data_IF_398552173528
#
_entry.id   IF_398552173528
#
_cell.length_a   1.000
_cell.length_b   1.000
_cell.length_c   1.000
_cell.angle_alpha   90.00
_cell.angle_beta   90.00
_cell.angle_gamma   90.00
#
_symmetry.space_group_name_H-M   'P 1'
#
loop_
_entity.id
_entity.type
_entity.pdbx_description
1 polymer ?
#
# COMPACT_ATOMS: atom_id res chain seq x y z
N UNK A 1 -23.54 25.46 5.08
CA UNK A 1 -23.28 24.77 5.88
C UNK A 1 -23.43 23.34 5.33
N UNK A 2 -22.88 22.36 5.58
CA UNK A 2 -23.19 20.56 5.04
C UNK A 2 -23.70 20.47 6.66
N UNK A 3 -25.03 19.85 6.53
CA UNK A 3 -25.62 19.29 7.39
C UNK A 3 -25.04 17.81 8.03
N UNK A 4 -24.20 18.10 8.88
CA UNK A 4 -23.13 16.63 9.04
C UNK A 4 -24.34 15.67 9.37
N UNK A 5 -24.48 14.70 8.63
CA UNK A 5 -25.31 13.49 9.22
C UNK A 5 -24.59 12.63 10.46
N UNK A 6 -25.71 11.47 10.93
CA UNK A 6 -25.35 11.06 12.31
C UNK A 6 -23.89 10.33 12.47
N UNK A 7 -24.25 9.07 10.77
CA UNK A 7 -22.99 8.52 10.22
C UNK A 7 -21.86 8.88 10.42
N UNK A 8 -21.80 10.46 9.78
CA UNK A 8 -20.70 10.88 9.66
C UNK A 8 -19.89 11.41 11.13
N UNK A 9 -20.90 12.07 11.60
CA UNK A 9 -20.26 12.11 13.08
C UNK A 9 -19.77 10.89 14.33
N UNK A 10 -20.41 9.49 13.98
CA UNK A 10 -20.16 8.57 14.52
C UNK A 10 -18.90 8.15 13.94
N UNK A 11 -18.90 8.20 12.76
CA UNK A 11 -17.47 7.67 11.93
C UNK A 11 -16.25 8.41 12.43
N UNK A 12 -16.35 9.90 12.16
CA UNK A 12 -15.12 10.57 13.03
C UNK A 12 -14.66 10.58 14.05
N UNK A 13 -15.72 10.39 15.50
CA UNK A 13 -15.57 10.16 16.34
C UNK A 13 -14.82 8.46 16.75
N UNK A 14 -15.12 7.65 15.44
CA UNK A 14 -14.33 6.50 16.08
C UNK A 14 -13.00 6.21 15.35
N UNK A 15 -13.07 6.94 14.23
CA UNK A 15 -11.73 7.09 13.83
C UNK A 15 -10.63 8.09 14.53
N UNK A 16 -11.28 9.30 15.30
CA UNK A 16 -10.23 9.84 16.37
C UNK A 16 -9.72 9.37 17.46
N UNK A 17 -10.74 8.10 17.82
CA UNK A 17 -10.15 7.24 18.61
C UNK A 17 -8.90 6.02 18.40
N UNK A 18 -9.68 5.28 17.09
CA UNK A 18 -8.66 4.57 16.47
C UNK A 18 -7.24 5.43 16.70
N UNK A 19 -7.30 6.61 15.91
CA UNK A 19 -5.74 7.10 15.36
C UNK A 19 -5.00 7.52 17.10
N UNK A 20 -5.86 7.85 17.89
CA UNK A 20 -5.21 8.12 19.50
C UNK A 20 -4.68 6.70 19.26
N UNK A 21 -5.19 5.63 19.52
CA UNK A 21 -4.93 4.16 20.36
C UNK A 21 -3.45 4.05 19.26
N UNK A 22 -3.48 4.16 17.63
CA UNK A 22 -2.50 4.05 17.11
C UNK A 22 -1.38 5.14 17.48
N UNK A 23 -1.43 6.14 17.87
CA UNK A 23 -0.20 7.42 18.54
C UNK A 23 -0.01 6.71 19.82
N UNK A 24 -0.77 6.29 20.52
CA UNK A 24 -0.24 6.06 21.96
C UNK A 24 0.69 4.59 21.83
N UNK A 25 -0.30 3.63 21.24
CA UNK A 25 0.32 2.11 21.17
C UNK A 25 1.14 1.22 20.41
N UNK A 26 1.21 1.94 19.06
CA UNK A 26 1.80 1.42 18.13
C UNK A 26 3.31 2.26 17.78
N UNK A 27 4.45 1.13 18.24
CA UNK A 27 5.89 1.96 18.00
C UNK A 27 5.72 2.46 16.70
N UNK A 28 6.21 3.16 16.47
CA UNK A 28 6.80 3.35 15.07
C UNK A 28 8.40 3.89 15.21
N UNK A 29 8.98 3.33 14.00
CA UNK A 29 10.43 3.73 13.61
C UNK A 29 10.39 4.12 12.24
N UNK A 30 11.24 5.18 12.51
CA UNK A 30 12.44 6.28 11.65
C UNK A 30 13.10 4.75 10.45
N UNK A 31 12.42 4.62 9.06
CA UNK A 31 13.63 3.88 8.77
C UNK A 31 13.96 4.54 7.84
N UNK A 32 15.37 4.56 7.65
CA UNK A 32 16.62 5.33 7.16
C UNK A 32 16.33 4.74 5.62
N UNK A 33 16.11 5.91 5.36
CA UNK A 33 15.85 5.36 3.66
C UNK A 33 17.32 4.98 2.69
N UNK A 34 18.20 4.44 3.48
CA UNK A 34 19.70 3.14 2.96
C UNK A 34 19.06 1.74 2.46
N UNK A 35 18.82 1.98 1.36
CA UNK A 35 18.69 0.45 1.45
C UNK A 35 19.93 -0.59 1.74
N UNK A 36 19.74 -1.57 2.41
CA UNK A 36 19.99 -2.61 3.43
C UNK A 36 19.99 -4.02 2.23
N UNK A 37 20.65 -4.29 1.42
CA UNK A 37 20.61 -5.58 1.05
C UNK A 37 20.34 -6.45 2.03
N UNK A 38 19.55 -7.48 2.10
CA UNK A 38 19.06 -8.29 2.86
C UNK A 38 20.05 -9.35 3.07
N UNK A 39 20.90 -9.80 2.23
CA UNK A 39 22.22 -10.70 2.25
C UNK A 39 22.81 -10.52 3.32
N UNK A 40 23.13 -8.99 3.63
CA UNK A 40 24.21 -8.22 4.65
C UNK A 40 24.22 -8.78 5.69
N UNK A 41 24.94 -10.05 6.27
CA UNK A 41 24.91 -10.41 7.29
C UNK A 41 25.28 -9.52 8.77
N UNK A 42 25.16 -10.23 10.17
CA UNK A 42 26.00 -9.71 10.71
C UNK A 42 27.58 -9.93 11.04
N UNK A 43 27.93 -10.93 10.13
CA UNK A 43 29.34 -11.58 9.66
C UNK A 43 29.90 -10.60 8.89
N UNK A 44 29.43 -10.76 7.56
CA UNK A 44 29.70 -9.54 6.77
C UNK A 44 30.15 -8.11 7.16
N UNK A 45 29.06 -7.65 7.99
CA UNK A 45 29.13 -6.10 8.83
C UNK A 45 30.90 -6.59 9.21
N UNK A 46 31.05 -7.23 10.37
CA UNK A 46 32.34 -7.30 10.76
C UNK A 46 33.42 -7.07 10.18
N UNK A 47 33.56 -8.17 8.99
CA UNK A 47 34.43 -8.13 8.10
C UNK A 47 34.33 -7.18 7.17
N UNK A 48 33.27 -6.08 6.80
CA UNK A 48 33.27 -4.84 6.49
C UNK A 48 34.41 -3.91 7.28
N UNK A 49 34.34 -3.80 8.62
CA UNK A 49 34.54 -3.00 9.05
C UNK A 49 36.58 -3.49 9.45
N UNK A 50 37.02 -4.69 9.59
CA UNK A 50 37.65 -5.31 9.74
C UNK A 50 38.45 -4.78 8.17
N UNK A 51 38.36 -5.18 7.44
CA UNK A 51 38.59 -4.82 5.84
C UNK A 51 39.30 -3.06 5.70
N UNK A 52 38.00 -2.63 6.06
CA UNK A 52 38.37 -0.86 6.72
C UNK A 52 39.31 -0.44 7.47
N UNK A 53 39.55 -1.15 8.74
CA UNK A 53 40.36 -0.96 9.51
C UNK A 53 41.96 -1.28 9.36
N UNK A 54 41.91 -2.65 8.54
CA UNK A 54 43.27 -2.87 7.81
C UNK A 54 43.87 -2.12 6.31
N UNK A 55 42.75 -1.49 5.46
CA UNK A 55 42.98 -0.56 4.96
C UNK A 55 43.88 1.18 4.80
N UNK A 56 43.29 1.26 6.62
CA UNK A 56 43.86 2.61 7.02
C UNK A 56 45.31 2.59 7.71
N UNK A 57 44.77 1.19 7.59
CA UNK A 57 46.81 0.54 8.36
C UNK A 57 47.90 0.87 7.19
N UNK A 58 47.16 0.17 6.50
CA UNK A 58 48.42 -0.35 5.75
C UNK A 58 48.41 0.81 4.46
N UNK A 59 47.96 2.11 4.70
CA UNK A 59 47.80 3.17 3.85
C UNK A 59 48.61 4.54 4.93
N UNK A 60 48.62 3.63 6.40
CA UNK A 60 49.24 4.70 7.40
C UNK A 60 50.64 4.57 7.51
N UNK A 61 51.20 3.08 7.18
CA UNK A 61 52.04 2.01 7.60
C UNK A 61 53.50 2.24 6.24
N UNK A 62 52.60 2.15 4.91
CA UNK A 62 52.92 2.21 4.06
C UNK A 62 53.90 1.08 3.27
N UNK A 63 53.44 -0.45 4.41
CA UNK A 63 54.20 -1.79 4.59
C UNK A 63 53.50 -2.97 3.62
N UNK A 64 54.05 -3.49 3.13
CA UNK A 64 53.65 -4.47 2.20
C UNK A 64 53.40 -5.61 2.92
N UNK A 65 53.34 -6.07 4.15
CA UNK A 65 52.72 -6.93 5.09
C UNK A 65 51.56 -6.26 5.30
N UNK A 66 51.06 -5.50 5.42
CA UNK A 66 49.37 -4.56 5.87
C UNK A 66 49.03 -4.90 4.81
N UNK A 67 49.78 -4.25 3.01
CA UNK A 67 48.94 -4.71 1.93
C UNK A 67 48.39 -5.93 1.74
N UNK A 68 49.23 -6.79 2.30
CA UNK A 68 48.79 -8.30 1.82
C UNK A 68 47.83 -8.46 3.01
N UNK A 69 47.68 -8.43 4.52
CA UNK A 69 46.34 -8.69 4.84
C UNK A 69 45.53 -7.90 4.64
N UNK A 70 45.42 -6.88 3.93
CA UNK A 70 44.39 -5.97 3.19
C UNK A 70 43.45 -6.39 2.14
N UNK A 71 44.99 -7.05 1.40
CA UNK A 71 43.94 -7.81 0.17
C UNK A 71 43.38 -9.54 0.62
N UNK A 72 44.31 -9.94 1.45
CA UNK A 72 43.62 -11.37 2.02
C UNK A 72 42.21 -11.38 2.80
N UNK A 73 41.96 -10.16 3.19
CA UNK A 73 40.52 -9.64 4.08
C UNK A 73 39.79 -9.33 3.20
N UNK A 74 39.87 -8.79 2.30
CA UNK A 74 39.50 -8.34 1.14
C UNK A 74 38.89 -9.19 -0.05
N UNK A 75 39.75 -10.52 -0.13
CA UNK A 75 39.25 -12.05 -0.89
C UNK A 75 38.57 -12.31 0.09
N UNK A 76 38.18 -12.65 1.68
CA UNK A 76 37.40 -13.43 2.49
C UNK A 76 36.15 -12.68 2.32
N UNK A 77 36.29 -11.31 2.64
CA UNK A 77 34.83 -10.65 2.53
C UNK A 77 33.83 -10.63 0.97
N UNK A 78 35.01 -10.51 -0.11
CA UNK A 78 34.33 -10.86 -1.45
C UNK A 78 33.90 -12.17 -1.47
N UNK A 79 34.24 -13.18 -1.55
CA UNK A 79 33.84 -15.03 -1.49
C UNK A 79 32.65 -14.84 -0.29
N UNK A 80 32.70 -14.66 1.30
CA UNK A 80 31.45 -14.15 2.28
C UNK A 80 30.39 -13.44 1.68
N UNK A 81 30.79 -12.54 0.86
CA UNK A 81 29.28 -11.56 0.18
C UNK A 81 28.75 -12.52 -0.65
N UNK A 82 29.65 -13.32 -1.74
CA UNK A 82 28.94 -14.01 -3.10
C UNK A 82 28.55 -15.05 -2.84
N UNK A 83 28.67 -16.02 -1.30
CA UNK A 83 28.11 -17.24 -1.10
C UNK A 83 26.51 -16.36 0.15
N UNK A 84 26.75 -15.19 0.50
CA UNK A 84 25.25 -14.81 1.59
C UNK A 84 24.36 -14.37 0.12
N UNK A 85 25.30 -13.53 -0.95
CA UNK A 85 24.20 -13.83 -1.49
C UNK A 85 23.09 -14.66 -2.39
N UNK A 86 24.22 -15.52 -3.40
CA UNK A 86 23.53 -16.55 -3.46
C UNK A 86 22.39 -17.37 -2.15
N UNK A 87 23.21 -17.68 -1.21
CA UNK A 87 22.18 -18.99 -0.19
C UNK A 87 20.82 -17.59 -0.50
N UNK A 88 20.65 -15.82 -0.14
CA UNK A 88 19.55 -15.49 -0.24
C UNK A 88 18.84 -15.77 -1.44
N UNK A 89 19.35 -15.74 -2.29
CA UNK A 89 18.74 -16.29 -3.83
C UNK A 89 17.94 -17.51 -3.70
N UNK A 90 18.74 -18.64 -3.59
CA UNK A 90 17.97 -20.06 -3.46
C UNK A 90 17.35 -20.11 -2.25
N UNK A 91 17.10 -19.06 -1.32
CA UNK A 91 15.96 -19.32 -0.18
C UNK A 91 14.85 -18.66 -0.54
N UNK A 92 14.95 -17.16 -1.06
CA UNK A 92 13.86 -16.86 -1.82
C UNK A 92 13.29 -17.28 -3.68
N UNK A 93 14.00 -18.43 -4.05
CA UNK A 93 13.56 -18.91 -4.81
C UNK A 93 12.96 -20.31 -4.19
N UNK A 94 13.22 -21.00 -3.30
CA UNK A 94 12.81 -22.31 -2.67
C UNK A 94 11.20 -22.10 -1.81
N UNK A 95 11.55 -20.57 -0.97
CA UNK A 95 10.17 -21.01 -0.39
C UNK A 95 8.89 -19.42 -0.53
N UNK A 96 9.27 -19.01 -1.84
CA UNK A 96 8.37 -17.99 -2.52
C UNK A 96 8.31 -17.97 -3.87
N UNK A 97 9.17 -19.07 -4.81
CA UNK A 97 8.82 -19.81 -6.01
C UNK A 97 9.53 -18.24 -6.75
N UNK A 98 8.33 -18.52 -7.85
CA UNK A 98 8.41 -17.14 -8.98
C UNK A 98 8.18 -15.82 -8.54
N UNK A 99 7.34 -16.07 -7.49
CA UNK A 99 6.81 -14.68 -6.68
C UNK A 99 7.93 -13.97 -6.05
N UNK A 100 8.83 -14.67 -5.44
CA UNK A 100 10.40 -14.14 -4.84
C UNK A 100 11.46 -13.68 -5.53
N UNK A 101 11.50 -14.43 -6.62
CA UNK A 101 12.46 -14.16 -7.62
C UNK A 101 11.78 -12.52 -8.24
N UNK A 102 10.53 -12.68 -8.70
CA UNK A 102 10.09 -11.14 -9.23
C UNK A 102 10.58 -10.24 -8.10
N UNK A 103 10.04 -10.56 -6.78
CA UNK A 103 10.32 -9.53 -5.59
C UNK A 103 12.02 -9.03 -5.73
N UNK A 104 12.82 -10.08 -6.10
CA UNK A 104 14.39 -9.88 -5.80
C UNK A 104 14.58 -9.12 -6.99
N UNK A 105 13.98 -9.41 -8.44
CA UNK A 105 14.34 -8.70 -9.72
C UNK A 105 14.05 -7.19 -9.91
N UNK A 106 12.57 -7.17 -8.74
CA UNK A 106 12.06 -5.99 -9.15
C UNK A 106 13.07 -4.43 -7.90
N UNK A 107 13.84 -5.21 -7.26
CA UNK A 107 14.47 -4.72 -5.92
C UNK A 107 16.05 -4.43 -6.82
N UNK A 108 16.71 -5.34 -7.74
CA UNK A 108 17.92 -4.97 -8.59
C UNK A 108 17.98 -4.19 -9.22
N UNK A 109 17.03 -4.04 -9.72
CA UNK A 109 16.43 -3.02 -11.13
C UNK A 109 16.43 -1.42 -10.45
N UNK A 110 16.30 -1.19 -9.20
CA UNK A 110 15.99 0.14 -8.72
C UNK A 110 15.28 0.84 -9.46
N UNK A 111 14.09 0.12 -9.72
CA UNK A 111 12.91 0.54 -10.40
C UNK A 111 12.02 1.97 -9.60
N UNK A 112 12.39 2.85 -9.52
CA UNK A 112 12.19 3.79 -8.55
C UNK A 112 10.90 3.85 -8.32
N UNK A 113 9.69 3.36 -7.42
CA UNK A 113 8.73 3.30 -7.00
C UNK A 113 8.26 4.49 -7.73
N UNK A 114 8.40 5.53 -7.72
CA UNK A 114 8.07 7.20 -7.77
C UNK A 114 8.08 7.66 -9.29
N UNK A 115 6.80 8.37 -9.87
CA UNK A 115 6.68 8.89 -11.27
C UNK A 115 7.78 9.66 -11.78
N UNK A 116 8.62 9.17 -12.49
CA UNK A 116 9.73 10.13 -13.08
C UNK A 116 9.19 11.69 -13.99
N UNK A 117 10.21 12.35 -14.25
CA UNK A 117 9.52 13.51 -15.26
C UNK A 117 8.74 13.63 -16.05
N UNK A 118 7.25 13.97 -16.29
CA UNK A 118 5.99 13.94 -16.82
C UNK A 118 6.49 14.95 -17.70
N UNK A 119 6.00 14.88 -19.32
CA UNK A 119 6.08 15.83 -20.56
C UNK A 119 4.99 15.53 -20.97
N UNK A 120 3.74 16.21 -21.10
CA UNK A 120 2.58 16.74 -22.04
C UNK A 120 2.81 17.96 -22.91
N UNK A 121 3.01 17.95 -23.61
CA UNK A 121 3.00 18.79 -24.97
C UNK A 121 4.47 19.39 -24.74
N UNK A 122 4.20 20.70 -24.46
CA UNK A 122 5.63 21.74 -24.11
C UNK A 122 5.95 22.06 -22.65
N UNK A 123 4.88 21.15 -21.83
CA UNK A 123 4.85 21.40 -20.10
C UNK A 123 5.87 20.18 -19.69
N UNK A 124 6.44 20.26 -18.75
CA UNK A 124 7.75 19.83 -17.90
C UNK A 124 7.42 19.77 -16.45
N UNK A 125 6.75 18.70 -16.10
CA UNK A 125 6.42 18.32 -14.98
C UNK A 125 7.76 17.77 -14.33
N UNK A 126 8.51 18.23 -13.15
CA UNK A 126 9.96 17.75 -12.44
C UNK A 126 9.67 17.60 -11.26
N UNK A 127 9.07 18.58 -10.35
CA UNK A 127 7.81 18.54 -8.82
C UNK A 127 7.34 17.87 -8.72
N UNK A 128 7.06 17.21 -7.24
CA UNK A 128 5.68 16.34 -6.84
C UNK A 128 4.30 17.02 -7.26
N UNK A 129 4.45 18.20 -7.14
CA UNK A 129 3.13 18.53 -6.71
C UNK A 129 2.49 18.87 -8.53
N UNK A 130 3.79 19.47 -9.26
CA UNK A 130 3.63 19.47 -10.58
C UNK A 130 3.00 17.94 -11.60
N UNK A 131 3.69 17.40 -11.51
CA UNK A 131 3.29 15.62 -11.63
C UNK A 131 1.83 15.22 -11.31
N UNK A 132 1.35 15.43 -9.87
CA UNK A 132 0.17 15.38 -9.44
C UNK A 132 -0.84 16.25 -10.35
N UNK A 133 -0.76 17.77 -10.55
CA UNK A 133 -1.35 18.26 -11.80
C UNK A 133 -1.69 17.67 -13.04
N UNK A 134 -0.70 17.40 -13.26
CA UNK A 134 -0.66 16.82 -14.87
C UNK A 134 -0.99 15.41 -14.94
N UNK A 135 -1.33 14.74 -13.60
CA UNK A 135 -1.72 13.63 -13.82
C UNK A 135 -3.17 13.41 -13.61
N UNK A 136 -3.51 14.80 -12.41
CA UNK A 136 -5.10 15.08 -12.12
C UNK A 136 -5.85 15.31 -13.64
N UNK A 137 -5.19 16.16 -14.46
CA UNK A 137 -5.84 16.97 -15.51
C UNK A 137 -5.97 15.45 -16.47
N UNK A 138 -5.29 14.46 -16.76
CA UNK A 138 -4.97 13.09 -17.65
C UNK A 138 -6.43 12.19 -16.88
N UNK A 139 -6.30 12.28 -15.73
CA UNK A 139 -7.36 11.40 -15.30
C UNK A 139 -8.59 11.48 -15.66
N UNK A 140 -8.87 13.33 -15.28
CA UNK A 140 -9.91 13.65 -15.55
C UNK A 140 -10.89 13.93 -16.77
N UNK A 141 -9.78 14.27 -17.86
CA UNK A 141 -10.28 14.23 -18.78
C UNK A 141 -10.66 12.83 -19.70
N UNK A 142 -10.37 12.08 -19.13
CA UNK A 142 -11.18 10.17 -19.79
C UNK A 142 -12.08 10.51 -19.01
N UNK A 143 -12.95 11.04 -18.42
CA UNK A 143 -14.18 10.68 -17.56
C UNK A 143 -15.19 10.96 -18.45
N UNK A 144 -16.27 10.30 -18.87
CA UNK A 144 -17.27 10.76 -19.61
C UNK A 144 -18.16 11.53 -19.22
N UNK A 145 -18.96 12.21 -19.58
CA UNK A 145 -20.34 12.80 -18.66
C UNK A 145 -21.17 11.96 -19.09
N UNK A 146 -22.02 11.37 -18.26
CA UNK A 146 -23.23 10.94 -18.59
C UNK A 146 -24.56 11.62 -18.71
N UNK A 147 -24.81 11.40 -19.77
CA UNK A 147 -26.06 12.16 -19.99
C UNK A 147 -27.51 11.30 -19.84
N UNK A 148 -27.78 11.60 -18.57
CA UNK A 148 -28.83 11.79 -17.60
C UNK A 148 -30.43 11.74 -18.40
N UNK A 149 -30.66 12.25 -19.40
CA UNK A 149 -31.54 12.78 -20.31
C UNK A 149 -32.52 11.03 -20.75
N UNK A 150 -32.04 10.07 -21.38
CA UNK A 150 -32.39 9.17 -21.85
C UNK A 150 -32.12 8.00 -20.83
N UNK A 151 -32.41 7.65 -19.55
CA UNK A 151 -32.95 6.79 -18.91
C UNK A 151 -34.13 5.94 -19.11
N UNK A 152 -33.74 4.48 -19.89
CA UNK A 152 -34.90 3.85 -20.26
C UNK A 152 -35.80 3.14 -19.45
N UNK A 153 -36.96 3.58 -19.47
CA UNK A 153 -38.37 2.82 -18.30
C UNK A 153 -38.51 1.77 -18.65
N UNK A 154 -37.46 0.78 -17.94
CA UNK A 154 -37.67 -0.71 -17.93
C UNK A 154 -39.21 -1.03 -17.60
N UNK A 155 -40.20 -0.49 -16.78
CA UNK A 155 -41.08 -1.00 -16.56
C UNK A 155 -40.97 -1.93 -14.83
N UNK A 156 -42.13 -1.88 -14.31
CA UNK A 156 -42.36 -2.64 -12.50
C UNK A 156 -41.02 -3.24 -12.85
N UNK A 157 -40.24 -3.82 -12.02
CA UNK A 157 -39.41 -4.84 -11.61
C UNK A 157 -40.11 -6.32 -11.82
N UNK A 158 -39.95 -7.38 -12.50
CA UNK A 158 -40.31 -8.61 -12.22
C UNK A 158 -39.51 -9.48 -10.98
N UNK A 159 -38.72 -8.93 -10.55
CA UNK A 159 -38.05 -9.05 -9.05
C UNK A 159 -38.83 -9.23 -7.92
N UNK A 160 -39.01 -9.84 -7.16
CA UNK A 160 -38.82 -9.51 -5.69
C UNK A 160 -38.24 -8.60 -5.00
N UNK A 161 -38.68 -7.57 -4.39
CA UNK A 161 -38.04 -6.40 -3.20
C UNK A 161 -37.00 -7.19 -2.60
N UNK A 162 -35.60 -6.43 -2.23
CA UNK A 162 -34.84 -7.35 -2.12
C UNK A 162 -34.97 -6.88 -0.44
N UNK A 163 -35.24 -7.79 0.55
CA UNK A 163 -35.32 -7.37 2.23
C UNK A 163 -34.27 -6.33 3.05
N UNK A 164 -34.20 -5.76 3.80
CA UNK A 164 -33.37 -4.68 4.28
C UNK A 164 -32.24 -5.36 4.96
N UNK A 165 -31.27 -5.59 4.70
CA UNK A 165 -29.78 -5.70 4.65
C UNK A 165 -29.95 -5.52 6.46
N UNK A 166 -28.99 -6.39 6.73
CA UNK A 166 -28.83 -6.21 8.56
C UNK A 166 -27.63 -6.97 9.00
N UNK A 167 -26.80 -6.29 9.39
CA UNK A 167 -25.45 -6.18 9.33
C UNK A 167 -25.15 -7.36 10.96
N UNK A 168 -24.69 -8.27 10.08
CA UNK A 168 -24.19 -9.17 11.61
C UNK A 168 -23.02 -9.26 12.28
N UNK A 169 -22.79 -9.06 13.31
CA UNK A 169 -21.47 -8.75 14.11
C UNK A 169 -20.32 -10.17 13.75
N UNK A 170 -20.99 -11.24 13.50
CA UNK A 170 -20.45 -12.55 13.02
C UNK A 170 -19.34 -12.32 11.75
N UNK A 171 -20.10 -11.34 10.61
CA UNK A 171 -20.07 -11.39 9.40
C UNK A 171 -18.52 -10.52 9.68
N UNK A 172 -19.16 -9.64 9.63
CA UNK A 172 -17.85 -8.37 10.22
C UNK A 172 -17.03 -8.25 10.88
N UNK A 173 -16.58 -9.31 12.12
CA UNK A 173 -15.32 -10.10 12.25
C UNK A 173 -15.32 -11.01 11.43
N UNK A 174 -15.61 -12.20 10.66
CA UNK A 174 -15.02 -12.55 9.83
C UNK A 174 -14.12 -12.16 8.96
N UNK A 175 -14.71 -10.73 8.44
CA UNK A 175 -14.22 -10.35 7.23
C UNK A 175 -13.09 -9.62 8.11
N UNK A 176 -12.92 -8.60 9.23
CA UNK A 176 -11.98 -8.20 9.72
C UNK A 176 -10.37 -8.98 9.82
N UNK A 177 -11.09 -10.40 10.56
CA UNK A 177 -10.08 -11.84 10.51
C UNK A 177 -9.44 -12.49 9.45
N UNK A 178 -10.13 -12.07 8.06
CA UNK A 178 -9.40 -12.44 6.91
C UNK A 178 -8.98 -11.43 6.02
N UNK A 179 -8.56 -10.23 6.96
CA UNK A 179 -7.99 -8.95 6.07
C UNK A 179 -6.46 -9.82 5.82
N UNK A 180 -6.22 -9.43 4.91
CA UNK A 180 -4.41 -9.39 3.91
C UNK A 180 -4.00 -8.17 4.77
N UNK A 181 -2.73 -8.24 5.36
CA UNK A 181 -2.44 -7.40 6.30
C UNK A 181 -1.58 -6.33 5.76
N UNK A 182 -1.06 -6.69 4.46
CA UNK A 182 -0.20 -5.88 3.74
C UNK A 182 -0.42 -5.36 2.58
N UNK A 183 -1.91 -4.83 2.48
CA UNK A 183 -2.30 -4.16 2.05
C UNK A 183 -2.22 -2.46 2.24
N UNK A 184 -2.36 -1.52 0.84
CA UNK A 184 -2.46 0.06 1.84
C UNK A 184 -3.36 0.29 2.30
N UNK A 185 -3.32 1.11 3.06
CA UNK A 185 -4.55 2.03 4.17
C UNK A 185 -5.15 3.16 2.89
N UNK A 186 -6.41 3.26 2.89
CA UNK A 186 -7.27 4.61 2.42
C UNK A 186 -6.85 5.82 3.16
N UNK A 187 -7.39 7.42 2.50
CA UNK A 187 -7.39 8.20 3.30
C UNK A 187 -7.15 8.41 4.95
N UNK A 188 -8.14 7.52 5.22
CA UNK A 188 -8.18 7.32 6.85
C UNK A 188 -6.59 7.08 7.52
N UNK A 189 -5.86 6.21 6.83
CA UNK A 189 -4.72 5.68 7.22
C UNK A 189 -4.86 4.94 8.43
N UNK A 190 -5.71 4.27 8.18
CA UNK A 190 -5.74 2.92 9.22
C UNK A 190 -5.48 1.55 8.30
N UNK A 191 -4.25 0.92 8.85
CA UNK A 191 -3.72 0.14 8.20
C UNK A 191 -4.32 -1.50 9.20
N UNK A 192 -4.46 -2.09 7.57
CA UNK A 192 -5.19 -3.53 7.51
C UNK A 192 -4.71 -4.57 8.78
N UNK A 193 -3.62 -4.18 8.83
CA UNK A 193 -3.28 -5.24 10.34
C UNK A 193 -3.86 -4.78 11.35
N UNK A 194 -3.86 -3.36 11.73
CA UNK A 194 -5.04 -3.22 13.14
C UNK A 194 -6.16 -3.83 13.12
N UNK A 195 -6.74 -3.30 12.21
CA UNK A 195 -8.17 -3.98 11.88
C UNK A 195 -7.66 -5.42 12.12
N UNK A 196 -7.20 -6.59 11.80
CA UNK A 196 -7.33 -7.39 11.72
C UNK A 196 -6.71 -7.87 13.03
N UNK A 197 -5.84 -7.19 13.97
CA UNK A 197 -5.58 -7.47 14.91
C UNK A 197 -6.46 -7.22 16.89
N UNK A 198 -7.06 -6.05 16.28
CA UNK A 198 -8.22 -5.65 17.19
C UNK A 198 -9.83 -5.71 16.67
N UNK A 199 -9.87 -6.97 15.65
CA UNK A 199 -11.33 -7.18 15.20
C UNK A 199 -12.27 -7.69 15.62
N UNK A 200 -12.28 -8.10 17.29
CA UNK A 200 -12.84 -8.21 18.07
C UNK A 200 -13.60 -7.15 18.70
N UNK A 201 -12.64 -6.39 18.91
CA UNK A 201 -12.94 -4.82 20.09
C UNK A 201 -13.83 -3.92 18.92
N UNK A 202 -13.10 -3.88 18.05
CA UNK A 202 -13.46 -3.37 16.59
C UNK A 202 -15.09 -3.71 15.83
N UNK A 203 -15.30 -4.83 16.38
CA UNK A 203 -16.50 -5.66 15.28
C UNK A 203 -17.86 -4.82 15.97
N UNK A 204 -18.05 -4.39 17.10
CA UNK A 204 -19.03 -3.76 17.69
C UNK A 204 -19.60 -2.75 16.86
N UNK A 205 -18.58 -1.90 16.94
CA UNK A 205 -18.63 -0.16 16.76
C UNK A 205 -18.40 -0.31 15.14
N UNK A 206 -17.84 -1.20 14.64
CA UNK A 206 -18.10 -1.19 13.00
C UNK A 206 -19.49 -1.89 12.49
N UNK A 207 -20.10 -2.50 12.98
CA UNK A 207 -21.23 -2.93 12.91
C UNK A 207 -22.49 -2.50 12.97
N UNK A 208 -22.17 -1.07 14.08
CA UNK A 208 -23.39 -0.35 14.10
C UNK A 208 -23.49 0.63 12.87
N UNK A 209 -21.81 1.65 12.91
CA UNK A 209 -21.49 2.60 11.77
C UNK A 209 -21.96 2.04 10.42
N UNK A 210 -21.73 0.11 9.66
CA UNK A 210 -22.18 -0.06 8.61
C UNK A 210 -24.18 -0.10 8.92
N UNK A 211 -24.30 -0.47 9.77
CA UNK A 211 -25.79 -0.54 10.36
C UNK A 211 -26.52 0.89 9.59
N UNK A 212 -25.90 1.40 10.39
CA UNK A 212 -26.28 3.06 9.91
C UNK A 212 -26.08 3.37 8.53
N UNK A 213 -25.01 3.22 7.79
CA UNK A 213 -24.85 3.43 6.34
C UNK A 213 -25.82 3.02 5.78
N UNK A 214 -26.64 1.86 6.11
CA UNK A 214 -27.91 1.55 5.37
C UNK A 214 -29.29 2.47 5.54
N UNK A 215 -29.47 2.28 6.98
CA UNK A 215 -30.71 3.16 7.75
C UNK A 215 -30.59 4.46 7.46
N UNK A 216 -29.66 5.15 7.53
CA UNK A 216 -29.54 6.29 6.80
C UNK A 216 -29.71 6.81 5.35
N UNK A 217 -29.15 5.97 4.43
CA UNK A 217 -28.76 5.50 2.98
C UNK A 217 -27.22 6.46 2.68
N UNK A 218 -26.58 6.77 3.71
CA UNK A 218 -25.77 7.54 3.34
C UNK A 218 -23.84 6.72 4.39
N UNK A 219 -22.84 7.63 3.19
CA UNK A 219 -22.01 7.33 3.89
C UNK A 219 -21.27 7.99 3.74
N UNK A 220 -20.07 7.84 5.34
CA UNK A 220 -19.05 8.62 6.08
C UNK A 220 -18.57 9.47 4.59
N UNK A 221 -18.15 11.04 4.25
CA UNK A 221 -17.57 11.71 4.01
C UNK A 221 -16.16 11.24 3.14
N UNK A 222 -15.52 10.69 3.87
CA UNK A 222 -14.01 9.66 4.10
C UNK A 222 -14.14 8.87 3.40
N UNK A 223 -14.96 7.98 3.39
CA UNK A 223 -15.20 6.51 2.34
C UNK A 223 -15.43 7.62 1.07
N UNK A 224 -16.06 8.20 0.70
CA UNK A 224 -15.92 8.75 -0.50
C UNK A 224 -14.72 9.52 -1.63
N UNK A 225 -13.70 9.39 -0.13
CA UNK A 225 -12.26 10.14 -0.93
C UNK A 225 -11.48 8.58 -1.07
N UNK A 226 -10.28 8.40 -1.64
CA UNK A 226 -9.66 8.27 -2.48
C UNK A 226 -8.35 8.71 -2.43
N UNK A 227 -6.95 8.19 -1.92
CA UNK A 227 -5.70 8.60 -2.60
C UNK A 227 -5.29 7.33 -4.07
N UNK A 228 -5.14 8.54 -4.85
CA UNK A 228 -5.04 8.04 -6.27
C UNK A 228 -3.21 8.00 -6.50
N UNK A 229 -3.07 6.98 -6.92
CA UNK A 229 -1.95 6.09 -7.28
C UNK A 229 -2.16 6.24 -8.78
N UNK A 230 -0.77 6.44 -9.29
CA UNK A 230 -0.22 6.51 -10.83
C UNK A 230 0.58 5.34 -10.82
N UNK A 231 -0.77 4.12 -11.53
CA UNK A 231 0.36 2.72 -11.81
C UNK A 231 0.77 3.08 -13.50
N UNK A 232 2.40 2.82 -13.62
CA UNK A 232 2.80 2.92 -15.17
C UNK A 232 1.78 1.84 -16.18
N UNK A 233 1.30 1.83 -16.86
CA UNK A 233 0.93 0.69 -17.87
C UNK A 233 1.91 -0.15 -18.44
N UNK A 234 2.14 1.12 -19.65
CA UNK A 234 3.03 0.47 -21.05
C UNK A 234 3.36 1.99 -21.68
N UNK A 235 4.46 2.12 -22.70
CA UNK A 235 5.01 2.99 -23.58
C UNK A 235 6.02 4.25 -22.96
N UNK A 236 6.05 5.10 -22.79
CA UNK A 236 7.16 6.25 -22.40
C UNK A 236 6.24 6.42 -20.84
N UNK A 237 7.46 6.35 -20.03
CA UNK A 237 7.71 6.95 -18.45
C UNK A 237 7.05 8.28 -18.49
N UNK A 238 7.64 9.15 -19.40
CA UNK A 238 7.89 10.89 -19.56
C UNK A 238 6.17 11.08 -19.50
N UNK A 239 5.01 10.01 -20.14
CA UNK A 239 3.72 10.64 -20.85
C UNK A 239 2.69 9.90 -19.89
N UNK A 240 1.79 11.47 -19.14
CA UNK A 240 0.78 10.82 -18.20
C UNK A 240 -0.51 10.11 -18.85
N UNK A 241 -0.31 10.21 -20.15
CA UNK A 241 -1.32 8.82 -20.61
C UNK A 241 -1.40 7.57 -20.71
N UNK A 242 -0.21 7.04 -19.91
CA UNK A 242 0.40 6.24 -20.05
C UNK A 242 0.61 5.29 -18.75
N UNK A 243 -0.19 5.97 -17.64
CA UNK A 243 -0.62 6.38 -16.20
C UNK A 243 -1.86 5.77 -16.47
N UNK A 244 -2.09 4.37 -15.27
CA UNK A 244 -3.50 4.47 -14.92
C UNK A 244 -3.82 5.02 -13.33
N UNK A 245 -5.05 5.49 -13.16
CA UNK A 245 -5.02 5.94 -11.59
C UNK A 245 -5.53 4.30 -10.88
N UNK A 246 -4.74 4.59 -9.73
CA UNK A 246 -5.54 3.50 -8.47
C UNK A 246 -5.99 4.17 -7.22
N UNK A 247 -7.04 3.79 -7.74
CA UNK A 247 -7.64 4.83 -5.92
C UNK A 247 -7.81 3.65 -5.08
N UNK A 248 -6.93 4.11 -3.77
CA UNK A 248 -6.96 4.00 -2.31
C UNK A 248 -7.92 4.42 -1.97
N UNK A 249 -9.34 3.43 -1.57
CA UNK A 249 -10.21 3.92 -0.46
C UNK A 249 -9.92 3.29 0.59
N UNK A 250 -10.71 3.57 1.74
CA UNK A 250 -10.84 2.96 2.88
C UNK A 250 -10.83 1.72 2.70
N UNK A 251 -10.21 0.95 3.78
CA UNK A 251 -10.45 -0.65 4.29
C UNK A 251 -11.61 -0.79 4.79
N UNK A 252 -11.43 0.06 5.26
CA UNK A 252 -13.14 -0.27 6.05
C UNK A 252 -14.38 -0.20 5.28
N UNK A 253 -14.51 1.25 4.61
CA UNK A 253 -15.56 1.07 3.14
C UNK A 253 -15.30 -0.40 2.75
N UNK A 254 -14.39 -0.83 2.27
CA UNK A 254 -14.57 -1.85 1.43
C UNK A 254 -15.37 -3.32 2.22
N UNK A 255 -14.93 -3.11 3.38
CA UNK A 255 -15.97 -4.03 4.26
C UNK A 255 -17.23 -3.93 4.12
N UNK A 256 -17.71 -2.86 4.31
CA UNK A 256 -18.88 -2.25 4.26
C UNK A 256 -19.17 -2.58 2.76
N UNK A 257 -18.79 -2.31 1.76
CA UNK A 257 -19.45 -2.70 0.25
C UNK A 257 -19.47 -4.31 -0.13
N UNK A 258 -18.47 -4.88 0.82
CA UNK A 258 -18.53 -6.56 0.31
C UNK A 258 -19.93 -7.23 1.10
N UNK A 259 -20.20 -6.35 2.16
CA UNK A 259 -21.34 -7.23 2.85
C UNK A 259 -22.50 -7.00 2.01
N UNK A 260 -22.86 -5.87 1.49
CA UNK A 260 -23.53 -5.10 0.88
C UNK A 260 -23.77 -5.83 -0.61
N UNK A 261 -22.63 -5.70 -1.42
CA UNK A 261 -22.71 -7.06 -2.58
C UNK A 261 -22.41 -8.25 -2.19
N UNK A 262 -22.42 -9.35 -1.35
CA UNK A 262 -22.68 -10.41 -0.85
C UNK A 262 -24.59 -10.20 -0.73
N UNK A 263 -24.96 -9.65 0.05
CA UNK A 263 -26.54 -9.53 0.04
C UNK A 263 -26.98 -9.34 -1.48
N UNK A 264 -27.01 -8.32 -1.60
CA UNK A 264 -26.89 -8.40 -3.47
C UNK A 264 -27.22 -9.36 -4.21
N UNK A 265 -26.08 -10.16 -3.97
CA UNK A 265 -25.77 -11.37 -4.85
C UNK A 265 -26.38 -12.67 -4.55
N UNK A 266 -26.69 -12.55 -3.30
CA UNK A 266 -27.48 -13.97 -2.50
C UNK A 266 -29.03 -13.68 -3.15
N UNK A 267 -29.34 -12.51 -3.34
CA UNK A 267 -31.10 -11.76 -3.67
C UNK A 267 -31.20 -11.85 -4.91
N UNK A 268 -29.93 -12.15 -5.86
CA UNK A 268 -29.95 -11.84 -7.19
C UNK A 268 -30.24 -13.79 -7.94
N UNK A 269 -29.04 -14.55 -6.94
CA UNK A 269 -29.53 -16.00 -7.42
C UNK A 269 -30.27 -16.54 -7.05
#
# INVERSE_FOLDING_TARGET
MKSTTLVNTNWLYAKHCIADVIQKCVPSKKVSGRYKPPWITGKNKRLIRKKQRAYNRAKDSDNDKDWTTFRNIRKELQKDMKDAHNNYINDVISEDGNKGLWRYLKGVRKDSCGVGTLVKELKVATQPGEKAEMLNEQFSSVFTREDSTDVPDLGPSPFKEMPPIKIGKAGVLKLLKNLKTRKASGPDKIPAILLKTCAEELTPMLAFIFQQTLDQNTVPDDWKAALVTPVFKKGKRSEPANYRPVSLTSIICKINEHIIVSETMDHLE
#
